data_IF_716308824337
#
_entry.id   IF_716308824337
#
_cell.length_a   1.000
_cell.length_b   1.000
_cell.length_c   1.000
_cell.angle_alpha   90.00
_cell.angle_beta   90.00
_cell.angle_gamma   90.00
#
_symmetry.space_group_name_H-M   'P 1'
#
loop_
_entity.id
_entity.type
_entity.pdbx_description
1 polymer ?
#
# COMPACT_ATOMS: atom_id res chain seq x y z
N UNK A 1 -20.12 8.77 31.44
CA UNK A 1 -20.89 8.53 30.10
C UNK A 1 -20.52 6.98 29.37
N UNK A 2 -21.30 6.65 28.70
CA UNK A 2 -20.85 4.94 28.51
C UNK A 2 -21.46 5.29 27.07
N UNK A 3 -20.74 6.34 26.45
CA UNK A 3 -20.66 6.51 24.99
C UNK A 3 -19.52 5.43 24.41
N UNK A 4 -20.63 4.45 23.97
CA UNK A 4 -19.38 3.16 22.72
C UNK A 4 -19.35 3.16 21.30
N UNK A 5 -19.88 4.48 20.59
CA UNK A 5 -19.97 4.40 19.46
C UNK A 5 -20.27 6.18 19.50
N UNK A 6 -19.34 6.74 18.19
CA UNK A 6 -19.44 8.11 17.76
C UNK A 6 -18.60 8.31 16.68
N UNK A 7 -19.79 8.91 15.49
CA UNK A 7 -19.75 9.01 14.32
C UNK A 7 -19.52 11.21 14.47
N UNK A 8 -18.36 11.55 14.11
CA UNK A 8 -18.20 13.11 13.43
C UNK A 8 -17.63 13.45 12.02
N UNK A 9 -18.62 12.12 11.13
CA UNK A 9 -18.11 12.01 9.65
C UNK A 9 -18.37 13.74 8.98
N UNK A 10 -17.94 14.08 7.97
CA UNK A 10 -18.30 15.15 6.93
C UNK A 10 -18.24 15.91 8.08
N UNK A 11 -17.89 16.41 9.30
CA UNK A 11 -17.84 17.82 10.15
C UNK A 11 -16.59 18.66 10.08
N UNK A 12 -16.79 19.97 10.46
CA UNK A 12 -16.12 20.72 10.53
C UNK A 12 -15.30 20.63 11.77
N UNK A 13 -15.07 19.59 12.88
CA UNK A 13 -14.98 19.29 14.08
C UNK A 13 -12.98 19.29 13.60
N UNK A 14 -12.42 20.36 14.12
CA UNK A 14 -10.78 20.06 14.60
C UNK A 14 -10.36 19.99 15.65
N UNK A 15 -10.89 19.11 16.61
CA UNK A 15 -10.19 18.96 18.13
C UNK A 15 -11.78 17.99 18.40
N UNK A 16 -11.04 17.24 19.30
CA UNK A 16 -11.74 16.14 19.71
C UNK A 16 -11.81 15.96 21.28
N UNK A 17 -12.08 15.76 22.36
CA UNK A 17 -11.91 15.71 23.73
C UNK A 17 -12.85 14.34 23.77
N UNK A 18 -11.92 12.86 23.80
CA UNK A 18 -11.90 11.60 24.20
C UNK A 18 -11.78 10.98 25.68
N UNK A 19 -11.16 11.90 26.77
CA UNK A 19 -11.25 11.35 27.85
C UNK A 19 -11.32 10.82 29.05
N UNK A 20 -13.16 11.60 28.42
CA UNK A 20 -14.69 10.95 29.27
C UNK A 20 -15.16 9.76 28.43
N UNK A 21 -14.74 9.06 27.55
CA UNK A 21 -15.00 8.32 26.63
C UNK A 21 -14.27 7.03 27.07
N UNK A 22 -14.25 6.53 28.20
CA UNK A 22 -13.53 5.19 28.11
C UNK A 22 -14.04 4.04 27.95
N UNK A 23 -15.18 3.61 27.77
CA UNK A 23 -15.94 2.78 27.02
C UNK A 23 -16.31 3.20 25.35
N UNK A 24 -15.51 3.64 24.58
CA UNK A 24 -15.27 4.08 23.12
C UNK A 24 -14.81 2.92 22.84
N UNK A 25 -15.90 2.41 21.62
CA UNK A 25 -15.33 0.85 20.97
C UNK A 25 -14.94 1.25 19.28
N UNK A 26 -16.56 2.16 19.21
CA UNK A 26 -16.28 2.20 17.79
C UNK A 26 -16.45 4.07 17.10
N UNK A 27 -15.21 4.20 16.91
CA UNK A 27 -14.63 6.05 16.27
C UNK A 27 -15.00 5.94 14.94
N UNK A 28 -15.74 6.94 14.05
CA UNK A 28 -15.84 7.16 13.11
C UNK A 28 -15.22 8.84 12.83
N UNK A 29 -14.77 9.43 11.79
CA UNK A 29 -14.36 10.79 11.99
C UNK A 29 -13.83 10.97 10.70
N UNK A 30 -14.23 10.55 9.87
CA UNK A 30 -14.07 10.79 8.45
C UNK A 30 -14.13 11.98 7.52
N UNK A 31 -13.05 12.61 7.03
CA UNK A 31 -13.82 13.89 6.30
C UNK A 31 -14.39 14.90 7.14
N UNK A 32 -13.23 15.24 8.19
CA UNK A 32 -13.33 16.24 9.67
C UNK A 32 -12.29 17.00 9.16
N UNK A 33 -12.00 18.08 10.17
CA UNK A 33 -11.12 18.89 10.24
C UNK A 33 -10.22 18.72 11.16
N UNK A 34 -10.22 17.62 11.83
CA UNK A 34 -9.11 16.47 12.81
C UNK A 34 -8.02 16.84 12.47
N UNK A 35 -6.94 17.36 12.89
CA UNK A 35 -5.25 17.54 12.70
C UNK A 35 -4.50 16.21 13.81
N UNK A 36 -5.24 16.08 14.79
CA UNK A 36 -4.58 14.68 15.71
C UNK A 36 -5.89 14.06 16.80
N UNK A 37 -5.25 13.31 16.90
CA UNK A 37 -6.42 12.55 18.21
C UNK A 37 -5.59 11.88 19.27
N UNK A 38 -5.99 12.30 20.37
CA UNK A 38 -5.03 11.54 21.78
C UNK A 38 -6.54 10.55 22.22
N UNK A 39 -6.00 8.95 21.51
CA UNK A 39 -6.76 7.60 22.34
C UNK A 39 -6.50 7.12 23.44
N UNK A 40 -5.92 7.97 24.19
CA UNK A 40 -5.08 7.47 25.72
C UNK A 40 -5.89 6.90 26.60
N UNK A 41 -6.91 6.87 26.66
CA UNK A 41 -8.11 7.26 27.37
C UNK A 41 -9.04 5.77 26.66
N UNK A 42 -8.84 5.52 25.67
CA UNK A 42 -9.69 4.84 25.01
C UNK A 42 -9.46 3.55 24.69
N UNK A 43 -9.31 2.70 25.79
CA UNK A 43 -8.70 1.20 25.96
C UNK A 43 -9.67 0.14 25.54
N UNK A 44 -10.81 0.55 25.13
CA UNK A 44 -12.09 -0.15 24.25
C UNK A 44 -12.01 -0.40 23.08
N UNK A 45 -11.51 0.89 22.21
CA UNK A 45 -11.47 0.97 21.22
C UNK A 45 -11.19 -0.63 19.75
N UNK A 46 -12.11 -0.59 19.28
CA UNK A 46 -12.14 -1.80 18.33
C UNK A 46 -11.57 -1.36 16.87
N UNK A 47 -12.40 0.09 16.54
CA UNK A 47 -12.25 0.40 15.05
C UNK A 47 -12.86 1.87 15.38
N UNK A 48 -11.58 2.01 14.19
CA UNK A 48 -11.17 3.67 14.43
C UNK A 48 -11.20 3.46 12.69
N UNK A 49 -11.87 4.74 12.11
CA UNK A 49 -11.75 4.94 10.47
C UNK A 49 -11.68 6.93 11.08
N UNK A 50 -10.91 7.38 10.33
CA UNK A 50 -10.35 8.32 10.12
C UNK A 50 -9.65 8.52 8.47
N UNK A 51 -10.53 8.98 7.29
CA UNK A 51 -10.36 9.00 6.18
C UNK A 51 -10.50 10.35 5.52
N UNK A 52 -10.07 10.32 4.59
CA UNK A 52 -9.87 11.85 4.04
C UNK A 52 -9.65 13.20 4.97
N UNK A 53 -8.95 13.47 6.32
CA UNK A 53 -8.42 14.17 6.73
C UNK A 53 -7.52 14.64 6.51
N UNK A 54 -7.46 15.76 5.63
CA UNK A 54 -6.38 16.40 5.09
C UNK A 54 -5.22 17.27 5.84
N UNK A 55 -5.53 17.15 7.24
CA UNK A 55 -4.19 18.13 8.09
C UNK A 55 -4.00 16.48 9.19
N UNK A 56 -4.53 15.40 9.04
CA UNK A 56 -4.10 14.43 9.71
C UNK A 56 -2.70 13.95 9.46
N UNK A 57 -1.78 13.75 10.35
CA UNK A 57 -0.42 13.71 9.67
C UNK A 57 0.05 12.63 11.19
N UNK A 58 -0.38 12.54 12.30
CA UNK A 58 0.00 11.58 13.39
C UNK A 58 -1.06 10.91 14.29
N UNK A 59 -0.52 9.11 14.76
CA UNK A 59 -1.52 8.57 14.95
C UNK A 59 -1.28 7.60 16.05
N UNK A 60 -1.36 7.95 17.56
CA UNK A 60 -0.62 7.01 18.63
C UNK A 60 -1.49 6.06 19.22
N UNK A 61 -1.62 4.63 18.37
CA UNK A 61 -2.61 3.65 18.98
C UNK A 61 -2.15 2.93 19.96
N UNK A 62 -0.74 3.12 20.20
CA UNK A 62 -0.03 1.95 21.34
C UNK A 62 -1.01 2.20 22.71
N UNK A 63 -2.09 2.63 23.44
CA UNK A 63 -2.90 2.72 24.66
C UNK A 63 -4.37 1.76 23.90
N UNK A 64 -4.55 1.32 22.51
CA UNK A 64 -5.50 0.19 22.00
C UNK A 64 -5.56 -1.08 21.69
N UNK A 65 -5.04 -1.98 22.71
CA UNK A 65 -4.77 -3.46 22.41
C UNK A 65 -6.45 -3.73 21.74
N UNK A 66 -7.15 -3.13 21.76
CA UNK A 66 -8.41 -3.98 21.34
C UNK A 66 -8.98 -4.12 19.95
N UNK A 67 -7.64 -2.59 19.45
CA UNK A 67 -8.01 -2.45 17.71
C UNK A 67 -8.27 -3.66 16.83
N UNK A 68 -8.58 -3.93 16.08
CA UNK A 68 -8.90 -4.97 14.81
C UNK A 68 -9.25 -4.04 13.33
N UNK A 69 -10.21 -2.83 13.29
CA UNK A 69 -9.99 -1.93 12.55
C UNK A 69 -9.67 -0.92 12.48
N UNK A 70 -8.45 -0.73 11.64
CA UNK A 70 -8.15 0.56 11.16
C UNK A 70 -8.16 1.38 9.86
N UNK A 71 -8.58 2.05 9.70
CA UNK A 71 -8.73 2.92 8.10
C UNK A 71 -8.63 4.51 8.44
N UNK A 72 -7.25 4.71 7.87
CA UNK A 72 -6.56 6.05 7.88
C UNK A 72 -6.39 6.50 6.41
N UNK A 73 -6.93 6.08 5.66
CA UNK A 73 -6.51 6.36 3.99
C UNK A 73 -7.15 8.12 3.92
N UNK A 74 -6.78 8.52 2.61
CA UNK A 74 -6.40 10.06 2.28
C UNK A 74 -6.41 10.64 3.22
N UNK A 75 -4.97 10.74 4.07
CA UNK A 75 -4.52 11.64 5.08
C UNK A 75 -3.10 12.20 4.53
N UNK A 76 -2.55 12.76 5.67
CA UNK A 76 -0.79 12.62 5.46
C UNK A 76 0.17 12.31 6.09
N UNK A 77 -0.31 10.75 6.43
CA UNK A 77 0.81 10.29 7.33
C UNK A 77 2.08 9.93 6.83
N UNK A 78 2.93 10.33 7.37
CA UNK A 78 4.53 10.02 6.70
C UNK A 78 5.19 8.53 6.89
N UNK A 79 6.13 8.19 6.40
CA UNK A 79 6.54 7.09 6.44
C UNK A 79 6.65 6.62 7.68
N UNK A 80 7.67 7.63 8.65
CA UNK A 80 8.12 7.36 10.02
C UNK A 80 6.66 6.90 10.95
N UNK A 81 5.47 8.01 10.69
CA UNK A 81 4.27 8.07 11.26
C UNK A 81 3.45 6.31 11.14
N UNK A 82 3.58 5.99 10.07
CA UNK A 82 2.89 4.66 9.28
C UNK A 82 3.93 3.51 9.99
N UNK A 83 5.27 3.71 10.29
CA UNK A 83 5.98 2.52 10.28
C UNK A 83 5.67 2.68 12.27
N UNK A 84 5.48 4.06 13.21
CA UNK A 84 5.18 3.87 14.32
C UNK A 84 3.65 3.33 14.56
N UNK A 85 2.87 3.13 14.09
CA UNK A 85 1.35 2.68 13.91
C UNK A 85 1.59 1.32 13.81
N UNK A 86 2.23 0.74 12.65
CA UNK A 86 2.78 -0.68 12.66
C UNK A 86 3.54 -1.39 13.83
N UNK A 87 3.89 -0.82 14.56
CA UNK A 87 4.48 -1.28 15.84
C UNK A 87 3.79 -1.49 16.76
N UNK A 88 2.78 -0.58 17.00
CA UNK A 88 2.16 -0.11 17.58
C UNK A 88 0.38 -1.13 17.71
N UNK A 89 0.60 -1.68 16.51
CA UNK A 89 -0.71 -2.95 16.21
C UNK A 89 -0.59 -3.72 16.94
N UNK A 90 -1.32 -3.88 17.64
CA UNK A 90 -1.25 -5.62 18.73
C UNK A 90 -1.14 -6.55 17.80
N UNK A 91 -0.20 -7.59 18.68
CA UNK A 91 -0.43 -8.78 18.11
C UNK A 91 -1.71 -9.74 18.19
N UNK A 92 -1.84 -10.24 17.25
CA UNK A 92 -3.25 -10.85 17.54
C UNK A 92 -2.81 -12.44 17.74
N UNK A 93 -3.46 -12.91 18.81
CA UNK A 93 -3.74 -13.86 18.87
C UNK A 93 -4.28 -15.38 18.10
N UNK A 94 -3.73 -16.08 18.10
CA UNK A 94 -3.56 -17.29 16.98
C UNK A 94 -5.16 -18.10 16.69
N UNK A 95 -6.33 -17.01 16.82
CA UNK A 95 -7.13 -17.18 16.54
C UNK A 95 -7.05 -16.78 14.46
N UNK A 96 -8.59 -17.20 14.64
CA UNK A 96 -8.71 -17.13 13.17
C UNK A 96 -8.93 -16.00 13.03
N UNK A 97 -9.04 -14.74 13.70
CA UNK A 97 -9.12 -13.46 13.71
C UNK A 97 -7.78 -12.56 13.24
N UNK A 98 -8.27 -11.72 12.27
CA UNK A 98 -7.29 -10.90 11.20
C UNK A 98 -7.83 -9.59 11.73
N UNK A 99 -6.47 -8.69 11.89
CA UNK A 99 -7.00 -7.28 11.49
C UNK A 99 -6.86 -6.27 10.41
N UNK A 100 -7.63 -5.59 10.37
CA UNK A 100 -7.63 -4.26 9.02
C UNK A 100 -7.09 -3.30 9.27
N UNK A 101 -5.62 -3.37 8.30
CA UNK A 101 -5.55 -2.04 7.99
C UNK A 101 -5.49 -1.08 6.37
N UNK A 102 -6.70 -0.68 6.66
CA UNK A 102 -6.88 0.34 5.51
C UNK A 102 -5.98 1.94 5.56
N UNK A 103 -4.94 1.55 4.32
CA UNK A 103 -3.97 2.40 4.24
C UNK A 103 -3.87 3.37 2.92
N UNK A 104 -4.80 3.30 2.17
CA UNK A 104 -4.75 4.12 0.58
C UNK A 104 -6.13 3.94 0.01
N UNK A 105 -6.48 4.89 -0.50
CA UNK A 105 -7.13 5.44 -1.82
C UNK A 105 -6.76 5.92 -2.93
N UNK A 106 -6.89 4.57 -4.16
CA UNK A 106 -6.62 4.64 -5.31
C UNK A 106 -6.43 6.14 -6.35
N UNK A 107 -7.99 6.95 -5.66
CA UNK A 107 -8.05 7.43 -6.67
C UNK A 107 -8.24 9.35 -6.22
N UNK A 108 -7.67 9.29 -4.58
CA UNK A 108 -7.29 10.61 -4.44
C UNK A 108 -5.89 11.25 -4.79
N UNK A 109 -5.61 12.24 -5.43
CA UNK A 109 -4.15 12.65 -5.82
C UNK A 109 -4.08 13.44 -4.18
N UNK A 110 -4.98 13.34 -3.09
CA UNK A 110 -4.56 14.27 -1.92
C UNK A 110 -4.28 12.84 -1.01
N UNK A 111 -4.26 11.57 -1.31
CA UNK A 111 -4.17 10.43 -0.62
C UNK A 111 -2.63 10.42 0.08
N UNK A 112 -1.91 11.60 0.99
CA UNK A 112 -0.51 11.43 1.04
C UNK A 112 -0.09 10.63 2.01
N UNK A 113 -0.78 9.45 2.19
CA UNK A 113 -0.56 8.54 3.25
C UNK A 113 0.99 8.10 2.44
N UNK A 114 2.08 8.04 3.69
CA UNK A 114 3.04 6.62 3.27
C UNK A 114 3.36 5.79 3.57
N UNK A 115 3.21 4.58 3.09
CA UNK A 115 3.08 3.21 3.88
C UNK A 115 4.32 2.21 3.30
N UNK A 116 5.43 2.17 4.04
CA UNK A 116 6.51 1.67 3.70
C UNK A 116 6.19 0.01 3.82
N UNK A 117 7.09 -0.78 2.40
CA UNK A 117 6.96 -2.46 2.76
C UNK A 117 7.24 -2.55 4.07
N UNK A 118 8.42 -2.26 4.80
CA UNK A 118 8.67 -2.46 6.25
C UNK A 118 7.70 -2.48 7.18
N UNK A 119 6.97 -1.49 7.23
CA UNK A 119 5.41 -0.97 7.81
C UNK A 119 4.28 -2.29 7.40
N UNK A 120 4.33 -2.51 6.17
CA UNK A 120 3.32 -3.20 5.98
C UNK A 120 3.86 -4.74 6.33
N UNK A 121 5.50 -5.48 6.54
CA UNK A 121 5.88 -6.39 6.64
C UNK A 121 5.86 -6.38 8.43
N UNK A 122 6.08 -5.61 9.07
CA UNK A 122 5.52 -5.88 10.72
C UNK A 122 3.80 -6.00 10.45
N UNK A 123 3.21 -5.14 10.25
CA UNK A 123 1.68 -5.60 10.03
C UNK A 123 1.01 -6.85 10.21
N UNK A 124 1.57 -7.34 8.96
CA UNK A 124 1.81 -8.89 8.22
C UNK A 124 2.03 -9.68 9.41
N UNK A 125 3.41 -9.36 10.47
CA UNK A 125 3.83 -10.41 11.30
C UNK A 125 2.54 -10.58 12.43
N UNK A 126 1.99 -9.29 12.49
CA UNK A 126 0.87 -9.32 13.92
C UNK A 126 -0.47 -9.42 13.48
N UNK A 127 -0.46 -10.21 12.34
CA UNK A 127 -1.79 -10.51 11.33
C UNK A 127 -2.84 -9.96 11.13
N UNK A 128 -2.31 -8.79 10.61
CA UNK A 128 -2.75 -7.25 10.52
C UNK A 128 -2.67 -7.54 8.86
N UNK A 129 -4.18 -7.64 8.16
CA UNK A 129 -4.21 -7.21 6.23
C UNK A 129 -3.77 -5.68 5.91
N UNK A 130 -3.28 -5.45 5.54
CA UNK A 130 -2.76 -4.00 4.60
C UNK A 130 -3.34 -4.07 3.48
N UNK A 131 -4.91 -3.29 3.64
CA UNK A 131 -5.29 -3.12 2.02
C UNK A 131 -5.55 -1.88 1.38
N UNK A 132 -5.46 -1.91 0.73
CA UNK A 132 -5.51 -0.25 -0.15
C UNK A 132 -7.44 -0.53 -0.74
N UNK A 133 -7.51 0.89 -1.18
CA UNK A 133 -9.51 0.62 -1.77
C UNK A 133 -9.17 1.22 -3.08
N UNK A 134 -9.69 0.54 -4.49
CA UNK A 134 -9.53 0.78 -5.82
C UNK A 134 -10.61 2.25 -5.82
N UNK A 135 -11.00 2.76 -6.97
CA UNK A 135 -11.49 3.72 -7.73
C UNK A 135 -13.32 2.91 -7.78
N UNK A 136 -13.32 2.15 -7.60
CA UNK A 136 -14.41 1.04 -7.85
C UNK A 136 -15.08 1.23 -6.70
N UNK A 137 -14.48 0.81 -4.88
CA UNK A 137 -14.70 0.34 -4.18
C UNK A 137 -14.22 -0.77 -3.46
N UNK A 138 -13.55 -1.69 -4.75
CA UNK A 138 -12.81 -2.87 -3.92
C UNK A 138 -11.35 -3.03 -3.32
N UNK A 139 -11.30 -3.49 -2.33
CA UNK A 139 -10.30 -3.94 -1.23
C UNK A 139 -9.37 -4.51 -2.09
N UNK A 140 -8.03 -4.53 -1.95
CA UNK A 140 -7.12 -4.98 -3.04
C UNK A 140 -5.80 -5.11 -1.39
N UNK A 141 -4.72 -6.20 -1.77
CA UNK A 141 -3.05 -6.07 -0.74
C UNK A 141 -2.62 -5.34 -0.78
N UNK A 142 -2.13 -4.29 -0.41
CA UNK A 142 -1.32 -3.38 -0.72
C UNK A 142 0.07 -3.56 0.09
N UNK A 143 0.93 -3.46 -0.79
CA UNK A 143 2.30 -4.08 -0.38
C UNK A 143 3.28 -3.17 -0.03
N UNK A 144 2.88 -1.70 0.12
CA UNK A 144 3.90 -0.61 0.35
C UNK A 144 4.60 -0.28 -0.59
N UNK A 145 4.97 1.13 -0.33
CA UNK A 145 6.29 1.93 -1.07
C UNK A 145 7.45 1.60 -0.59
N UNK A 146 7.95 1.35 -1.62
CA UNK A 146 10.27 1.03 -1.70
C UNK A 146 10.45 2.23 -1.08
N UNK A 147 10.82 2.55 -0.10
CA UNK A 147 11.53 3.41 0.48
C UNK A 147 13.40 3.50 -0.80
N UNK A 148 13.84 2.30 -0.91
CA UNK A 148 14.82 2.29 -1.59
C UNK A 148 15.91 2.64 -0.27
N UNK A 149 15.79 2.25 0.66
CA UNK A 149 16.36 2.26 1.95
C UNK A 149 16.54 0.62 1.86
N UNK A 150 18.12 0.03 1.81
CA UNK A 150 18.77 -1.30 1.08
C UNK A 150 18.39 -1.94 2.38
N UNK A 151 17.59 -2.46 2.77
CA UNK A 151 17.86 -4.00 3.67
C UNK A 151 18.21 -4.94 2.49
N UNK A 152 19.17 -5.23 2.69
CA UNK A 152 19.75 -6.69 2.06
C UNK A 152 18.89 -7.46 2.38
N UNK A 153 17.46 -7.80 1.99
CA UNK A 153 17.16 -8.92 2.53
C UNK A 153 17.10 -9.73 0.86
N UNK A 154 17.78 -10.60 0.53
CA UNK A 154 17.41 -11.68 -1.18
C UNK A 154 16.42 -11.81 -1.20
N UNK A 155 15.58 -11.51 -1.55
CA UNK A 155 14.31 -11.87 -2.23
C UNK A 155 14.79 -11.22 -3.97
N UNK A 156 15.17 -11.32 -5.17
CA UNK A 156 14.89 -11.03 -6.11
C UNK A 156 13.57 -10.44 -6.57
N UNK A 157 14.36 -8.46 -6.74
CA UNK A 157 12.88 -8.23 -7.79
C UNK A 157 12.97 -9.26 -8.72
N UNK A 158 11.07 -9.43 -8.76
CA UNK A 158 11.14 -10.50 -10.27
C UNK A 158 12.28 -10.02 -11.21
N UNK A 159 13.04 -11.07 -11.51
CA UNK A 159 13.74 -11.03 -12.92
C UNK A 159 13.16 -11.84 -13.90
N UNK A 160 13.02 -10.84 -14.56
CA UNK A 160 11.86 -10.41 -15.69
C UNK A 160 13.16 -12.08 -16.49
N UNK A 161 11.80 -12.80 -16.47
CA UNK A 161 12.53 -13.94 -17.18
C UNK A 161 12.20 -13.76 -18.82
N UNK A 162 13.15 -13.18 -19.59
CA UNK A 162 13.13 -12.79 -21.24
C UNK A 162 14.22 -13.89 -21.93
N UNK A 163 13.08 -14.39 -22.84
CA UNK A 163 13.40 -15.39 -23.50
C UNK A 163 13.41 -14.83 -24.93
N UNK A 164 14.11 -15.06 -25.96
CA UNK A 164 14.57 -14.72 -27.06
C UNK A 164 14.04 -16.27 -28.33
N UNK A 165 13.41 -16.13 -28.98
CA UNK A 165 13.20 -16.79 -30.05
C UNK A 165 14.01 -16.39 -31.57
N UNK A 166 13.87 -17.07 -32.72
CA UNK A 166 14.20 -15.96 -34.17
C UNK A 166 13.84 -14.79 -34.48
N UNK A 167 12.77 -14.39 -34.26
CA UNK A 167 11.78 -13.02 -34.49
C UNK A 167 10.62 -12.61 -32.99
N UNK A 168 11.15 -12.91 -32.18
CA UNK A 168 10.06 -12.85 -30.99
C UNK A 168 10.97 -12.52 -29.97
N UNK A 169 10.35 -11.78 -28.91
CA UNK A 169 11.00 -11.70 -27.37
C UNK A 169 9.44 -11.86 -26.65
N UNK A 170 9.81 -12.93 -25.53
CA UNK A 170 8.60 -12.80 -24.44
C UNK A 170 9.53 -13.04 -22.96
N UNK A 171 8.80 -11.66 -22.58
CA UNK A 171 9.11 -11.63 -21.29
C UNK A 171 8.01 -12.23 -20.39
N UNK A 172 8.38 -13.14 -19.46
CA UNK A 172 7.92 -13.94 -18.84
C UNK A 172 7.97 -13.14 -16.57
N UNK A 173 7.22 -13.66 -16.00
CA UNK A 173 7.51 -13.06 -14.53
C UNK A 173 6.97 -12.08 -14.41
N UNK A 174 6.20 -11.57 -14.81
CA UNK A 174 6.06 -9.87 -15.20
C UNK A 174 5.31 -9.72 -13.27
N UNK A 175 5.32 -8.63 -12.72
CA UNK A 175 4.83 -8.20 -11.10
C UNK A 175 2.90 -8.89 -11.49
N UNK A 176 2.42 -9.08 -10.25
CA UNK A 176 1.57 -9.17 -10.30
C UNK A 176 0.61 -8.12 -10.20
N UNK A 177 -0.46 -7.46 -10.42
CA UNK A 177 -1.88 -6.44 -10.69
C UNK A 177 -2.36 -6.60 -11.87
N UNK A 178 -2.80 -5.31 -12.19
CA UNK A 178 -3.20 -4.62 -13.31
C UNK A 178 -2.96 -4.37 -14.16
N UNK A 179 -3.19 -4.33 -15.28
CA UNK A 179 -2.60 -3.68 -16.60
C UNK A 179 -1.06 -3.22 -16.84
N UNK A 180 -0.40 -4.32 -16.91
CA UNK A 180 1.11 -3.63 -16.89
C UNK A 180 1.64 -3.57 -18.80
N UNK A 181 1.91 -2.45 -18.59
CA UNK A 181 3.43 -1.84 -19.92
C UNK A 181 4.41 -2.21 -19.85
N UNK A 182 5.01 -3.25 -20.68
CA UNK A 182 5.95 -3.73 -21.20
C UNK A 182 7.00 -2.80 -22.48
N UNK A 183 7.80 -2.54 -22.18
CA UNK A 183 8.85 -1.40 -22.86
C UNK A 183 10.21 -2.39 -23.20
N UNK A 184 10.38 -2.18 -24.72
CA UNK A 184 11.55 -2.69 -24.86
C UNK A 184 12.39 -1.40 -25.29
N UNK A 185 13.53 -1.17 -24.97
CA UNK A 185 14.80 -0.37 -25.30
C UNK A 185 16.27 -1.29 -25.93
N UNK A 186 16.37 -0.44 -26.85
CA UNK A 186 17.61 -0.78 -27.45
C UNK A 186 19.04 -0.43 -26.11
N UNK A 187 19.99 -0.90 -26.90
CA UNK A 187 21.53 -0.09 -25.89
C UNK A 187 21.98 1.28 -25.71
N UNK A 188 21.16 2.02 -26.49
CA UNK A 188 20.97 3.56 -26.28
C UNK A 188 19.93 4.35 -25.94
N UNK A 189 19.29 3.43 -25.60
CA UNK A 189 17.93 3.74 -24.69
C UNK A 189 16.67 4.19 -25.76
N UNK A 190 16.86 3.50 -26.59
CA UNK A 190 15.40 4.02 -27.94
C UNK A 190 14.58 3.00 -27.50
N UNK A 191 13.39 3.08 -27.75
CA UNK A 191 12.03 2.39 -27.97
C UNK A 191 12.24 1.59 -28.98
N UNK A 192 12.06 0.32 -29.04
CA UNK A 192 12.00 -1.02 -29.95
C UNK A 192 10.50 -1.34 -30.28
N UNK A 193 9.51 -1.14 -29.10
CA UNK A 193 8.44 -2.13 -28.85
C UNK A 193 7.66 -1.95 -27.36
N UNK A 194 6.36 -1.29 -27.66
CA UNK A 194 5.86 -1.37 -26.26
C UNK A 194 4.78 -2.45 -26.22
N UNK A 195 3.99 -2.58 -25.30
CA UNK A 195 2.84 -3.78 -25.29
C UNK A 195 2.40 -3.29 -23.53
N UNK A 196 0.97 -4.01 -23.40
CA UNK A 196 0.16 -4.03 -22.47
C UNK A 196 -0.26 -5.47 -22.16
N UNK A 197 -0.36 -5.92 -21.16
CA UNK A 197 -1.03 -7.14 -20.73
C UNK A 197 -1.77 -7.19 -19.62
N UNK A 198 -2.57 -8.36 -19.14
CA UNK A 198 -2.96 -8.52 -18.05
C UNK A 198 -2.23 -9.30 -17.04
N UNK A 199 -1.09 -10.41 -17.82
CA UNK A 199 -1.04 -11.51 -17.74
C UNK A 199 0.73 -11.61 -17.20
N UNK A 200 0.91 -12.71 -16.76
CA UNK A 200 2.50 -12.83 -15.92
C UNK A 200 3.09 -12.75 -16.77
N UNK A 201 2.67 -12.56 -18.16
CA UNK A 201 3.97 -12.64 -19.73
C UNK A 201 3.15 -12.21 -20.62
N UNK A 202 4.47 -11.39 -21.28
CA UNK A 202 4.05 -10.64 -22.90
C UNK A 202 4.43 -11.55 -23.59
N UNK A 203 4.41 -11.42 -25.15
CA UNK A 203 5.00 -11.77 -26.30
C UNK A 203 4.98 -10.72 -27.25
N UNK A 204 5.82 -10.60 -27.87
CA UNK A 204 6.32 -9.48 -28.70
C UNK A 204 6.75 -10.27 -30.46
N UNK A 205 5.58 -10.66 -31.30
CA UNK A 205 5.88 -11.00 -32.29
C UNK A 205 6.91 -10.33 -33.63
N UNK A 206 7.53 -10.21 -34.29
CA UNK A 206 7.71 -9.78 -35.76
C UNK A 206 8.96 -8.79 -35.93
N UNK A 207 9.48 -8.70 -34.66
CA UNK A 207 10.47 -8.35 -34.46
C UNK A 207 11.90 -8.97 -35.30
N UNK A 208 11.70 -8.42 -36.67
CA UNK A 208 12.97 -9.16 -37.47
C UNK A 208 14.17 -8.49 -36.93
N UNK A 209 15.49 -8.77 -36.95
CA UNK A 209 16.86 -7.99 -37.15
C UNK A 209 16.90 -7.24 -35.87
N UNK A 210 16.03 -7.93 -34.77
CA UNK A 210 17.55 -7.68 -33.48
C UNK A 210 18.31 -8.21 -33.04
N UNK A 211 19.36 -7.67 -32.88
CA UNK A 211 20.78 -7.88 -32.43
C UNK A 211 21.72 -7.04 -31.30
N UNK A 212 22.25 -7.72 -30.54
CA UNK A 212 22.47 -7.10 -29.41
C UNK A 212 22.12 -7.05 -28.00
N UNK A 213 22.04 -6.24 -27.29
CA UNK A 213 21.87 -6.02 -26.06
C UNK A 213 20.18 -4.78 -26.16
N UNK A 214 19.04 -5.53 -25.18
CA UNK A 214 18.50 -4.80 -24.83
C UNK A 214 17.80 -5.09 -23.49
N UNK A 215 17.27 -3.32 -23.10
CA UNK A 215 16.44 -3.55 -21.70
C UNK A 215 15.20 -3.32 -22.17
N UNK A 216 14.57 -4.31 -21.16
CA UNK A 216 13.15 -4.58 -20.75
C UNK A 216 12.45 -3.75 -19.40
N UNK A 217 11.93 -3.02 -19.67
CA UNK A 217 10.78 -2.36 -18.44
C UNK A 217 9.58 -2.77 -18.00
N UNK A 218 9.20 -2.76 -17.25
CA UNK A 218 7.74 -3.38 -17.19
C UNK A 218 7.95 -2.65 -15.61
N UNK A 219 6.40 -1.59 -15.47
CA UNK A 219 6.21 -1.17 -13.89
C UNK A 219 7.55 -0.52 -13.21
N UNK A 220 8.44 0.22 -13.69
CA UNK A 220 9.68 0.08 -12.73
C UNK A 220 10.71 -0.92 -12.29
N UNK A 221 10.09 -2.08 -12.88
CA UNK A 221 11.08 -3.75 -13.11
C UNK A 221 11.96 -2.94 -14.18
N UNK A 222 13.37 -3.55 -14.43
CA UNK A 222 14.14 -3.77 -15.37
C UNK A 222 14.87 -4.40 -15.16
N UNK A 223 15.05 -5.63 -16.50
CA UNK A 223 15.32 -6.36 -17.22
C UNK A 223 16.60 -6.13 -18.46
N UNK A 224 17.64 -7.09 -18.24
CA UNK A 224 18.42 -7.03 -19.40
C UNK A 224 18.44 -7.75 -20.10
N UNK A 225 18.01 -8.15 -21.65
CA UNK A 225 18.53 -9.44 -22.08
C UNK A 225 19.16 -9.01 -23.30
N UNK A 226 20.04 -10.47 -23.77
CA UNK A 226 20.80 -10.19 -25.41
C UNK A 226 20.88 -11.18 -25.96
N UNK A 227 20.58 -11.18 -27.28
CA UNK A 227 20.72 -11.31 -28.35
C UNK A 227 21.90 -11.60 -29.00
N UNK A 228 22.21 -13.05 -29.46
CA UNK A 228 23.61 -13.26 -29.99
C UNK A 228 22.97 -13.64 -31.54
#
# INVERSE_FOLDING_TARGET
PQLVSLSIDTTKISELDLTKCPSLEILTASKSALKSLDLSKNPLLNQLSIEDCQSFTTLDISKNPKLRILIIAGNKLGFDATKEIANNLSDLPNTDEIGVWGVFLEKTPEDLNKVSKEAVGIALKKKWEVVARNTYGDFYDYTGIDTGLKEIEKQPKGVLLISVEKNSIKVNNLPQGYQKKVNIFDEKGNLIVSGVTNDNSILFDGLENLHGVFIVECNGAVGKGIIR
#
